data_IF_805860796185
#
_entry.id   IF_805860796185
#
_cell.length_a   1.000
_cell.length_b   1.000
_cell.length_c   1.000
_cell.angle_alpha   90.00
_cell.angle_beta   90.00
_cell.angle_gamma   90.00
#
_symmetry.space_group_name_H-M   'P 1'
#
loop_
_entity.id
_entity.type
_entity.pdbx_description
1 polymer ?
#
# COMPACT_ATOMS: atom_id res chain seq x y z
N UNK A 1 -10.56 -14.98 7.53
CA UNK A 1 -10.97 -13.84 8.04
C UNK A 1 -9.89 -12.76 8.62
N UNK A 2 -9.59 -11.12 8.56
CA UNK A 2 -8.65 -10.76 9.50
C UNK A 2 -9.57 -10.14 10.70
N UNK A 3 -9.30 -9.61 11.75
CA UNK A 3 -9.46 -9.29 12.63
C UNK A 3 -9.66 -7.32 13.30
N UNK A 4 -9.09 -6.73 12.62
CA UNK A 4 -8.72 -5.53 12.61
C UNK A 4 -7.83 -5.71 13.69
N UNK A 5 -7.46 -4.76 14.12
CA UNK A 5 -6.57 -3.58 15.48
C UNK A 5 -7.06 -4.67 16.62
N UNK A 6 -8.39 -4.55 16.82
CA UNK A 6 -9.38 -4.71 17.99
C UNK A 6 -10.23 -5.89 18.23
N UNK A 7 -10.72 -6.89 17.03
CA UNK A 7 -11.57 -7.46 16.90
C UNK A 7 -12.70 -7.41 16.82
N UNK A 8 -13.73 -6.21 16.98
CA UNK A 8 -14.61 -5.25 17.10
C UNK A 8 -15.40 -5.03 15.55
N UNK A 9 -14.28 -4.11 15.51
CA UNK A 9 -14.70 -2.93 14.38
C UNK A 9 -14.77 -3.57 12.82
N UNK A 10 -14.03 -4.80 12.96
CA UNK A 10 -13.52 -5.18 11.52
C UNK A 10 -12.42 -4.23 10.46
N UNK A 11 -12.16 -3.22 11.28
CA UNK A 11 -10.82 -2.29 10.79
C UNK A 11 -9.58 -2.24 11.17
N UNK A 12 -8.46 -2.77 10.53
CA UNK A 12 -6.89 -2.75 10.78
C UNK A 12 -6.14 -1.98 10.26
N UNK A 13 -5.63 -0.86 10.93
CA UNK A 13 -4.23 -0.09 10.38
C UNK A 13 -4.57 1.05 10.61
N UNK A 14 -3.13 2.24 11.27
CA UNK A 14 -4.25 3.60 11.42
C UNK A 14 -3.27 4.25 9.96
N UNK A 15 -3.84 5.57 10.21
CA UNK A 15 -3.32 6.54 9.12
C UNK A 15 -2.90 8.35 9.99
N UNK A 16 -2.14 8.63 9.89
CA UNK A 16 -1.63 10.23 11.11
C UNK A 16 -1.10 11.10 9.74
N UNK A 17 -1.14 11.60 8.90
CA UNK A 17 -0.89 12.40 8.03
C UNK A 17 -0.34 11.39 6.74
N UNK A 18 1.35 11.66 6.77
CA UNK A 18 1.77 10.89 6.04
C UNK A 18 2.28 9.58 7.01
N UNK A 19 1.95 9.48 7.86
CA UNK A 19 2.36 8.16 8.73
C UNK A 19 1.50 6.86 8.78
N UNK A 20 1.90 5.74 8.12
CA UNK A 20 0.75 4.56 7.43
C UNK A 20 1.14 3.38 8.68
N UNK A 21 0.31 3.31 9.83
CA UNK A 21 0.63 1.73 10.41
C UNK A 21 -0.46 0.43 9.98
N UNK A 22 -0.09 -0.56 10.36
CA UNK A 22 -0.51 -1.64 10.30
C UNK A 22 -0.06 -2.99 10.19
N UNK A 23 -0.81 -4.00 10.69
CA UNK A 23 -0.57 -5.58 11.23
C UNK A 23 -0.08 -6.03 10.24
N UNK A 24 -0.10 -5.73 8.97
CA UNK A 24 -0.03 -6.91 7.80
C UNK A 24 1.22 -7.17 8.16
N UNK A 25 1.91 -8.89 8.32
CA UNK A 25 3.16 -9.16 8.18
C UNK A 25 3.52 -9.87 6.62
N UNK A 26 5.01 -9.59 6.21
CA UNK A 26 5.08 -10.45 5.17
C UNK A 26 5.60 -9.03 4.00
N UNK A 27 5.72 -9.33 2.89
CA UNK A 27 5.90 -8.54 1.57
C UNK A 27 4.66 -7.82 1.55
N UNK A 28 4.13 -6.85 2.49
CA UNK A 28 3.41 -5.77 2.28
C UNK A 28 3.51 -4.98 0.89
N UNK A 29 4.38 -4.07 0.66
CA UNK A 29 5.27 -3.22 -0.03
C UNK A 29 4.85 -3.80 -1.57
N UNK A 30 5.40 -5.02 -1.89
CA UNK A 30 5.95 -5.70 -3.39
C UNK A 30 4.52 -5.72 -3.70
N UNK A 31 3.29 -6.75 -2.72
CA UNK A 31 2.19 -7.19 -3.48
C UNK A 31 0.90 -6.04 -3.15
N UNK A 32 1.04 -4.94 -2.32
CA UNK A 32 0.05 -3.48 -2.88
C UNK A 32 0.80 -2.19 -3.73
N UNK A 33 1.03 -2.33 -4.74
CA UNK A 33 1.93 -1.38 -5.52
C UNK A 33 1.57 0.51 -5.52
N UNK A 34 -0.15 -0.09 -5.25
CA UNK A 34 -0.72 1.06 -5.01
C UNK A 34 -0.43 2.08 -3.81
N UNK A 35 0.08 1.07 -2.58
CA UNK A 35 0.36 1.63 -1.30
C UNK A 35 1.81 1.83 -1.59
N UNK A 36 2.77 1.48 -2.44
CA UNK A 36 3.87 1.90 -2.78
C UNK A 36 4.20 2.73 -3.59
N UNK A 37 3.52 3.28 -4.21
CA UNK A 37 3.85 4.16 -4.97
C UNK A 37 3.43 5.31 -4.12
N UNK A 38 1.94 5.21 -3.62
CA UNK A 38 1.25 6.51 -2.87
C UNK A 38 2.53 7.13 -1.79
N UNK A 39 3.31 5.86 -0.82
CA UNK A 39 4.46 6.21 0.13
C UNK A 39 5.61 6.95 -0.93
N UNK A 40 6.10 6.47 -1.73
CA UNK A 40 6.84 7.09 -3.01
C UNK A 40 6.63 8.24 -3.38
N UNK A 41 4.92 8.64 -3.78
CA UNK A 41 4.71 10.25 -4.22
C UNK A 41 4.68 10.90 -3.03
N UNK A 42 4.37 10.65 -2.21
CA UNK A 42 4.57 11.44 -0.55
C UNK A 42 5.95 11.82 -0.32
N UNK A 43 7.42 10.69 -0.62
CA UNK A 43 8.23 11.12 -0.10
C UNK A 43 9.07 12.01 -1.11
N UNK A 44 8.92 12.15 -2.70
CA UNK A 44 9.02 12.57 -3.42
C UNK A 44 8.34 13.96 -3.68
N UNK A 45 7.08 14.37 -3.10
CA UNK A 45 6.40 15.37 -2.81
C UNK A 45 7.23 16.45 -2.09
N UNK A 46 7.52 15.38 -1.12
CA UNK A 46 8.09 16.31 -0.12
C UNK A 46 9.57 16.95 -0.31
N UNK A 47 10.05 16.00 -0.92
CA UNK A 47 11.67 16.34 -0.77
C UNK A 47 11.85 17.29 -2.42
N UNK A 48 11.44 17.08 -3.53
CA UNK A 48 11.40 17.61 -4.91
C UNK A 48 9.89 18.92 -5.35
N UNK A 49 9.07 18.66 -4.09
CA UNK A 49 7.56 19.47 -5.10
C UNK A 49 7.23 18.58 -5.45
N UNK A 50 5.51 19.06 -6.29
CA UNK A 50 4.35 18.14 -6.76
C UNK A 50 5.12 18.32 -8.07
N UNK A 51 5.52 18.79 -9.06
CA UNK A 51 5.58 18.91 -10.14
C UNK A 51 6.74 17.81 -10.77
N UNK A 52 8.11 17.88 -9.91
CA UNK A 52 8.85 16.40 -10.04
C UNK A 52 8.31 15.44 -9.61
N UNK A 53 7.63 15.05 -8.82
CA UNK A 53 7.43 14.01 -8.22
C UNK A 53 6.51 13.50 -8.95
N UNK A 54 5.60 13.94 -9.57
CA UNK A 54 4.74 13.43 -11.00
C UNK A 54 5.74 12.93 -12.36
N UNK A 55 6.33 13.65 -12.62
CA UNK A 55 7.33 13.35 -13.42
C UNK A 55 8.63 12.33 -13.22
N UNK A 56 8.62 12.19 -12.23
CA UNK A 56 9.92 11.00 -11.71
C UNK A 56 8.76 9.51 -11.73
N UNK A 57 7.87 9.66 -11.08
CA UNK A 57 7.12 8.37 -10.58
C UNK A 57 5.87 8.13 -12.00
N UNK A 58 6.60 7.71 -13.12
CA UNK A 58 5.78 7.35 -14.15
C UNK A 58 5.67 5.79 -13.83
N UNK A 59 4.15 5.39 -14.67
CA UNK A 59 3.24 4.23 -14.47
C UNK A 59 4.52 3.18 -14.96
N UNK A 60 4.83 2.14 -14.28
CA UNK A 60 5.32 0.74 -14.72
C UNK A 60 4.29 -0.23 -14.94
N UNK A 61 4.66 -1.48 -15.26
CA UNK A 61 4.05 -2.93 -15.39
C UNK A 61 4.00 -3.46 -13.96
N UNK A 62 2.67 -3.49 -13.28
CA UNK A 62 2.37 -4.36 -12.02
C UNK A 62 1.99 -5.50 -12.31
N UNK A 63 1.74 -5.99 -13.03
CA UNK A 63 1.47 -7.17 -13.50
C UNK A 63 1.63 -8.73 -12.15
N UNK A 64 2.63 -8.51 -12.13
CA UNK A 64 3.34 -9.58 -11.08
C UNK A 64 2.75 -9.04 -9.73
N UNK A 65 3.05 -8.44 -9.54
CA UNK A 65 2.50 -7.32 -8.07
C UNK A 65 1.65 -7.49 -8.24
N UNK A 66 0.31 -7.37 -8.88
CA UNK A 66 -1.25 -7.20 -8.85
C UNK A 66 -2.09 -8.85 -8.63
N UNK A 67 -0.66 -9.71 -9.38
CA UNK A 67 -1.14 -11.12 -9.21
C UNK A 67 -1.09 -11.82 -8.25
N UNK A 68 0.04 -11.46 -7.37
CA UNK A 68 0.51 -11.91 -6.14
C UNK A 68 -0.57 -11.01 -5.16
N UNK A 69 -0.86 -10.14 -5.33
CA UNK A 69 -2.41 -9.56 -4.45
C UNK A 69 -3.31 -10.23 -4.50
N UNK A 70 -3.77 -10.12 -5.65
CA UNK A 70 -4.75 -11.22 -6.22
C UNK A 70 -5.54 -12.79 -5.52
N UNK A 71 -3.82 -12.96 -5.72
CA UNK A 71 -4.00 -14.51 -5.20
C UNK A 71 -3.95 -14.67 -3.41
N UNK A 72 -3.58 -13.24 -2.74
CA UNK A 72 -3.64 -13.35 -1.34
C UNK A 72 -5.31 -13.32 -1.12
N UNK A 73 -6.23 -11.92 -1.50
CA UNK A 73 -7.24 -11.68 -1.21
C UNK A 73 -8.19 -12.83 -2.13
N UNK A 74 -8.07 -13.71 -3.02
CA UNK A 74 -8.73 -14.99 -3.29
C UNK A 74 -8.58 -15.85 -2.39
N UNK A 75 -7.10 -16.11 -1.22
CA UNK A 75 -7.38 -17.28 -0.70
C UNK A 75 -8.07 -16.62 1.04
N UNK A 76 -8.12 -14.97 1.13
CA UNK A 76 -9.23 -14.57 2.21
C UNK A 76 -10.24 -14.96 1.81
N UNK A 77 -11.16 -14.93 0.53
CA UNK A 77 -12.10 -14.82 0.26
C UNK A 77 -13.26 -16.35 0.18
N UNK A 78 -11.88 -17.34 0.06
CA UNK A 78 -12.58 -18.72 0.24
C UNK A 78 -13.01 -19.16 1.32
#
# INVERSE_FOLDING_TARGET
VGYGDNGEDGIGGSIYRNTFGCYLHGSLLPKNPQLTDHLLLLALKRRYGTATAQAVLTPLDDTHELTAQRSMVNRLRA
#
